data_IF_305299322493
#
_entry.id   IF_305299322493
#
_cell.length_a   1.000
_cell.length_b   1.000
_cell.length_c   1.000
_cell.angle_alpha   90.00
_cell.angle_beta   90.00
_cell.angle_gamma   90.00
#
_symmetry.space_group_name_H-M   'P 1'
#
loop_
_entity.id
_entity.type
_entity.pdbx_description
1 polymer ?
#
# COMPACT_ATOMS: atom_id res chain seq x y z
N UNK A 1 -38.38 34.65 14.98
CA UNK A 1 -37.62 35.27 16.24
C UNK A 1 -38.66 34.57 17.52
N UNK A 2 -37.82 33.39 18.03
CA UNK A 2 -37.91 33.24 19.49
C UNK A 2 -36.62 33.53 19.83
N UNK A 3 -36.31 34.52 21.19
CA UNK A 3 -35.16 35.06 21.97
C UNK A 3 -34.44 33.56 22.52
N UNK A 4 -33.14 33.01 22.84
CA UNK A 4 -32.28 32.28 23.65
C UNK A 4 -31.51 32.75 24.62
N UNK A 5 -31.87 32.92 26.21
CA UNK A 5 -30.74 33.63 26.74
C UNK A 5 -29.71 32.50 26.93
N UNK A 6 -28.49 32.86 26.90
CA UNK A 6 -26.91 32.22 27.56
C UNK A 6 -27.06 31.37 28.68
N UNK A 7 -26.73 30.39 29.02
CA UNK A 7 -26.18 29.74 30.20
C UNK A 7 -24.79 29.55 30.50
N UNK A 8 -24.46 30.23 31.12
CA UNK A 8 -23.45 29.81 31.73
C UNK A 8 -23.02 28.86 32.31
N UNK A 9 -21.67 28.15 32.63
CA UNK A 9 -21.35 27.67 33.83
C UNK A 9 -21.21 26.15 32.82
N UNK A 10 -19.54 25.62 32.72
CA UNK A 10 -18.46 24.74 33.16
C UNK A 10 -17.32 25.33 33.74
N UNK A 11 -17.30 24.98 34.78
CA UNK A 11 -15.72 25.10 35.66
C UNK A 11 -14.97 23.97 35.29
N UNK A 12 -13.30 23.93 35.53
CA UNK A 12 -12.12 23.51 34.93
C UNK A 12 -12.67 22.44 36.36
N UNK A 13 -12.12 21.31 35.48
CA UNK A 13 -11.78 20.00 36.20
C UNK A 13 -9.93 19.97 36.06
N UNK A 14 -9.00 20.15 36.91
CA UNK A 14 -7.78 19.99 36.47
C UNK A 14 -7.22 18.31 36.30
N UNK A 15 -6.10 18.57 35.69
CA UNK A 15 -5.26 17.51 34.86
C UNK A 15 -4.71 16.35 36.39
N UNK A 16 -5.37 15.13 36.14
CA UNK A 16 -4.17 13.76 37.16
C UNK A 16 -2.83 13.85 37.27
N UNK A 17 -1.94 14.36 37.44
CA UNK A 17 -0.92 13.98 37.20
C UNK A 17 -0.29 12.81 38.08
N UNK A 18 -0.16 11.46 37.35
CA UNK A 18 0.57 10.32 37.86
C UNK A 18 2.16 10.86 38.53
N UNK A 19 2.48 10.50 39.34
CA UNK A 19 3.91 10.87 40.11
C UNK A 19 4.12 9.29 40.54
N UNK A 20 4.73 8.43 40.19
CA UNK A 20 5.10 7.47 40.52
C UNK A 20 5.96 7.73 41.67
N UNK A 21 6.28 7.46 42.84
CA UNK A 21 6.99 7.64 44.21
C UNK A 21 7.09 6.31 44.65
N UNK A 22 8.64 5.73 44.56
CA UNK A 22 8.60 4.60 44.88
C UNK A 22 10.16 4.35 46.05
N UNK A 23 10.07 5.48 47.08
CA UNK A 23 11.08 5.19 47.52
C UNK A 23 11.07 4.85 48.95
N UNK A 24 11.34 3.55 49.47
CA UNK A 24 10.97 3.30 51.19
C UNK A 24 12.18 2.41 51.66
N UNK A 25 13.07 2.22 52.64
CA UNK A 25 13.92 1.46 53.20
C UNK A 25 15.09 0.52 52.10
N UNK A 26 16.09 1.19 52.54
CA UNK A 26 17.12 0.68 53.37
C UNK A 26 18.71 1.34 53.92
N UNK A 27 18.65 1.52 55.11
CA UNK A 27 19.56 2.57 56.07
C UNK A 27 21.04 1.69 55.96
N UNK A 28 22.28 2.60 56.17
CA UNK A 28 23.10 2.23 56.40
C UNK A 28 24.26 2.56 55.14
N UNK A 29 25.43 3.50 55.21
CA UNK A 29 26.50 3.77 54.92
C UNK A 29 26.87 5.49 54.63
N UNK A 30 26.27 6.53 55.66
CA UNK A 30 27.01 7.72 55.20
C UNK A 30 28.62 8.06 55.76
N UNK A 31 29.81 7.05 55.24
CA UNK A 31 30.55 7.18 55.99
C UNK A 31 31.54 6.80 54.89
N UNK A 32 31.86 7.61 53.83
CA UNK A 32 33.10 7.52 52.79
C UNK A 32 32.85 8.82 52.22
N UNK A 33 32.70 9.91 52.47
CA UNK A 33 32.85 11.48 51.58
C UNK A 33 33.86 12.05 51.62
N UNK A 34 34.39 11.86 51.79
CA UNK A 34 35.86 12.35 51.94
C UNK A 34 37.18 11.57 50.46
N UNK A 35 37.60 12.20 49.67
CA UNK A 35 38.60 12.06 48.65
C UNK A 35 38.04 10.88 47.44
N UNK A 36 37.31 11.54 46.57
CA UNK A 36 37.51 11.72 44.93
C UNK A 36 36.91 12.09 44.15
N UNK A 37 37.40 13.39 43.48
CA UNK A 37 36.55 13.62 42.30
C UNK A 37 36.78 12.47 40.88
N UNK A 38 35.80 12.17 40.46
CA UNK A 38 35.82 10.91 39.23
C UNK A 38 35.78 12.78 38.41
N UNK A 39 37.12 12.62 37.12
CA UNK A 39 36.80 13.01 36.36
C UNK A 39 35.40 12.63 35.16
N UNK A 40 34.62 13.79 34.81
CA UNK A 40 33.35 13.31 33.91
C UNK A 40 34.14 12.76 32.66
N UNK A 41 33.77 11.49 32.75
CA UNK A 41 33.63 10.54 31.44
C UNK A 41 32.80 11.52 30.30
N UNK A 42 33.19 11.74 29.70
CA UNK A 42 32.12 12.03 28.18
C UNK A 42 30.99 11.16 28.35
N UNK A 43 29.90 12.25 28.79
CA UNK A 43 28.56 11.51 28.28
C UNK A 43 28.65 10.83 27.18
N UNK A 44 28.02 9.30 26.78
CA UNK A 44 27.95 9.23 25.40
C UNK A 44 26.66 9.52 24.50
N UNK A 45 27.66 10.22 23.60
CA UNK A 45 27.04 11.38 22.31
C UNK A 45 25.61 10.27 22.16
N UNK A 46 24.56 10.85 22.34
CA UNK A 46 22.93 10.29 21.95
C UNK A 46 23.33 10.85 20.66
N UNK A 47 23.75 10.19 19.74
CA UNK A 47 23.26 10.93 18.19
C UNK A 47 21.99 10.99 17.81
N UNK A 48 21.33 11.78 17.76
CA UNK A 48 19.65 11.79 17.38
C UNK A 48 19.87 10.61 16.28
N UNK A 49 18.83 9.93 16.14
CA UNK A 49 18.56 9.21 15.29
C UNK A 49 17.66 9.69 13.93
N UNK A 50 18.23 10.24 12.93
CA UNK A 50 18.07 11.24 11.99
C UNK A 50 17.49 10.45 10.85
N UNK A 51 15.85 10.87 10.63
CA UNK A 51 14.65 10.07 9.92
C UNK A 51 15.02 11.27 8.90
N UNK A 52 14.40 10.12 7.40
CA UNK A 52 14.73 11.15 6.24
C UNK A 52 13.15 11.86 5.78
N UNK A 53 13.26 13.17 6.12
CA UNK A 53 12.08 14.20 6.13
C UNK A 53 10.97 13.66 4.67
N UNK A 54 11.90 13.59 3.43
CA UNK A 54 11.18 13.75 2.31
C UNK A 54 10.32 12.22 2.24
N UNK A 55 10.68 11.41 2.91
CA UNK A 55 10.33 9.76 3.17
C UNK A 55 8.87 10.08 4.20
N UNK A 56 9.46 10.71 5.23
CA UNK A 56 7.62 11.20 5.74
C UNK A 56 7.03 11.90 5.37
N UNK A 57 7.15 12.81 5.06
CA UNK A 57 6.35 13.81 4.03
C UNK A 57 5.47 13.11 3.18
N UNK A 58 6.23 12.63 2.37
CA UNK A 58 6.11 11.40 1.08
C UNK A 58 4.58 10.47 1.95
N UNK A 59 4.87 9.77 2.87
CA UNK A 59 4.12 8.89 3.48
C UNK A 59 2.67 9.59 4.06
N UNK A 60 2.85 10.90 4.59
CA UNK A 60 1.51 11.77 5.01
C UNK A 60 1.05 12.46 4.00
N UNK A 61 1.65 12.44 2.73
CA UNK A 61 0.83 13.25 1.78
C UNK A 61 0.30 11.94 1.23
N UNK A 62 0.65 10.99 1.37
CA UNK A 62 -0.12 9.45 0.35
C UNK A 62 -1.42 9.04 1.58
N UNK A 63 -1.40 9.28 2.69
CA UNK A 63 -2.36 8.57 3.42
C UNK A 63 -3.38 10.02 3.65
N UNK A 64 -2.87 11.58 3.27
CA UNK A 64 -3.82 12.76 3.58
C UNK A 64 -4.93 12.75 2.17
N UNK A 65 -3.92 11.91 0.97
CA UNK A 65 -4.33 11.64 -0.23
C UNK A 65 -5.74 10.86 -0.10
N UNK A 66 -5.32 9.24 0.32
CA UNK A 66 -6.27 8.56 0.90
C UNK A 66 -7.32 9.18 1.48
N UNK A 67 -7.39 10.17 2.25
CA UNK A 67 -8.40 10.47 3.20
C UNK A 67 -9.07 11.22 2.49
N UNK A 68 -8.61 12.67 0.96
CA UNK A 68 -9.10 13.04 0.58
C UNK A 68 -10.17 11.80 -0.15
N UNK A 69 -9.33 11.38 -1.05
CA UNK A 69 -10.42 10.01 -1.95
C UNK A 69 -11.51 9.66 -1.51
N UNK A 70 -11.27 9.42 -0.51
CA UNK A 70 -12.46 8.85 0.51
C UNK A 70 -13.90 9.54 0.65
N UNK A 71 -13.46 11.13 1.23
CA UNK A 71 -14.54 11.51 1.49
C UNK A 71 -15.42 12.29 0.50
N UNK A 72 -14.01 12.71 -0.26
CA UNK A 72 -14.80 13.85 -1.61
C UNK A 72 -14.96 13.06 -3.61
N UNK A 73 -14.25 11.78 -3.10
CA UNK A 73 -14.14 11.29 -4.54
C UNK A 73 -15.28 10.57 -4.92
N UNK A 74 -16.88 11.08 -3.83
CA UNK A 74 -18.82 10.66 -3.97
C UNK A 74 -18.71 11.70 -4.47
N UNK A 75 -18.31 12.69 -4.59
CA UNK A 75 -18.73 14.62 -4.93
C UNK A 75 -17.84 14.95 -6.31
N UNK A 76 -16.89 14.48 -6.31
CA UNK A 76 -15.66 14.28 -7.37
C UNK A 76 -15.43 13.60 -8.79
N UNK A 77 -16.62 13.03 -9.52
CA UNK A 77 -15.71 12.31 -10.35
C UNK A 77 -14.31 12.33 -10.89
N UNK A 78 -13.53 13.20 -10.81
CA UNK A 78 -12.26 13.37 -11.25
C UNK A 78 -11.43 12.57 -10.51
N UNK A 79 -12.01 12.66 -8.79
CA UNK A 79 -11.37 12.66 -7.55
C UNK A 79 -11.44 11.01 -7.46
N UNK A 80 -12.68 10.31 -7.67
CA UNK A 80 -13.18 9.14 -7.76
C UNK A 80 -12.22 7.87 -8.62
N UNK A 81 -12.28 6.98 -8.47
CA UNK A 81 -11.86 5.71 -8.80
C UNK A 81 -12.27 5.55 -10.29
N UNK A 82 -11.61 5.25 -11.17
CA UNK A 82 -11.52 5.24 -12.75
C UNK A 82 -12.84 3.54 -12.95
N UNK A 83 -14.17 4.07 -13.49
CA UNK A 83 -15.20 2.12 -13.39
C UNK A 83 -14.05 0.97 -14.43
N UNK A 84 -12.73 1.18 -14.93
CA UNK A 84 -12.53 0.30 -15.65
C UNK A 84 -10.85 0.68 -16.16
N UNK A 85 -11.19 1.32 -17.10
CA UNK A 85 -9.86 1.78 -17.88
C UNK A 85 -9.61 3.43 -17.38
N UNK A 86 -8.30 4.02 -17.38
CA UNK A 86 -8.32 5.05 -16.87
C UNK A 86 -7.30 4.93 -15.64
N UNK A 87 -7.25 6.64 -15.16
CA UNK A 87 -6.30 6.83 -14.47
C UNK A 87 -6.82 8.75 -13.59
N UNK A 88 -7.12 7.84 -12.77
CA UNK A 88 -7.66 9.20 -11.69
C UNK A 88 -6.82 9.17 -10.25
N UNK A 89 -7.43 10.51 -9.63
CA UNK A 89 -6.27 10.85 -8.58
C UNK A 89 -6.64 9.34 -7.51
N UNK A 90 -7.83 9.11 -7.31
CA UNK A 90 -7.60 7.79 -6.00
C UNK A 90 -7.06 6.67 -6.45
N UNK A 91 -6.88 6.26 -8.14
CA UNK A 91 -5.75 5.30 -8.77
C UNK A 91 -4.59 5.34 -8.34
N UNK A 92 -3.55 6.45 -7.71
CA UNK A 92 -2.40 6.93 -7.40
C UNK A 92 -1.93 6.32 -6.46
N UNK A 93 -3.24 6.04 -5.09
CA UNK A 93 -2.75 6.12 -3.79
C UNK A 93 -1.88 4.94 -3.22
N UNK A 94 -2.55 3.63 -3.44
CA UNK A 94 -2.03 2.31 -3.45
C UNK A 94 -0.53 2.22 -3.94
N UNK A 95 -0.41 2.75 -5.78
CA UNK A 95 1.12 2.67 -5.92
C UNK A 95 1.87 3.34 -5.25
N UNK A 96 1.69 4.93 -4.46
CA UNK A 96 2.52 5.30 -4.09
C UNK A 96 2.61 4.80 -2.60
N UNK A 97 2.05 4.45 -1.81
CA UNK A 97 2.48 3.44 -0.86
C UNK A 97 3.25 2.07 -0.88
N UNK A 98 2.96 1.53 -1.78
CA UNK A 98 3.83 0.47 -2.07
C UNK A 98 5.16 1.07 -2.98
N UNK A 99 5.34 2.05 -3.44
CA UNK A 99 6.61 2.32 -3.83
C UNK A 99 7.55 3.25 -2.99
N UNK A 100 6.88 3.82 -1.63
CA UNK A 100 7.23 4.37 -0.54
C UNK A 100 7.67 2.91 0.31
N UNK A 101 6.87 2.32 0.51
CA UNK A 101 7.73 0.72 1.29
C UNK A 101 8.48 0.29 0.45
N UNK A 102 9.22 0.36 -0.90
CA UNK A 102 10.53 -0.25 -1.30
C UNK A 102 10.80 0.48 -1.22
N UNK A 103 11.08 2.09 -1.06
CA UNK A 103 12.31 3.19 -0.96
C UNK A 103 12.52 3.04 0.61
N UNK A 104 11.74 2.65 1.46
CA UNK A 104 12.06 1.78 2.80
C UNK A 104 12.61 0.78 3.21
N UNK A 105 12.65 -0.11 2.42
CA UNK A 105 13.67 -1.21 2.60
C UNK A 105 14.93 -1.32 2.19
N UNK A 106 15.57 -0.33 1.23
CA UNK A 106 16.47 -0.34 1.11
C UNK A 106 17.62 0.58 1.98
N UNK A 107 16.78 1.42 2.86
CA UNK A 107 17.22 2.08 4.09
C UNK A 107 17.18 1.24 5.25
N UNK A 108 16.35 0.50 5.48
CA UNK A 108 16.04 -0.47 6.58
C UNK A 108 17.25 -1.75 6.70
N UNK A 109 17.42 -2.12 5.08
CA UNK A 109 18.50 -3.59 5.15
C UNK A 109 19.75 -2.85 4.34
N UNK A 110 19.85 -1.46 4.85
CA UNK A 110 21.42 -0.95 4.39
C UNK A 110 22.61 -1.64 4.89
N UNK A 111 22.40 -2.36 6.75
CA UNK A 111 23.81 -2.73 7.47
C UNK A 111 22.55 -3.87 7.96
N UNK A 112 22.88 -5.20 7.05
CA UNK A 112 22.50 -6.26 7.69
C UNK A 112 23.22 -6.94 8.87
N UNK A 113 22.79 -7.34 10.32
CA UNK A 113 24.00 -7.78 11.24
C UNK A 113 24.28 -9.54 10.54
N UNK A 114 23.09 -10.22 10.51
CA UNK A 114 23.12 -11.21 9.56
C UNK A 114 21.19 -11.73 9.06
N UNK A 115 21.36 -11.96 7.93
CA UNK A 115 20.16 -12.57 6.83
C UNK A 115 19.29 -13.65 7.45
N UNK A 116 19.55 -14.51 8.36
CA UNK A 116 18.42 -15.25 9.01
C UNK A 116 17.65 -14.57 10.11
N UNK A 117 17.98 -13.43 11.04
CA UNK A 117 17.69 -12.31 11.98
C UNK A 117 16.96 -11.75 10.89
N UNK A 118 17.45 -11.16 10.21
CA UNK A 118 16.65 -10.26 9.18
C UNK A 118 15.47 -10.78 8.61
N UNK A 119 15.50 -12.11 7.62
CA UNK A 119 14.34 -12.81 7.13
C UNK A 119 13.05 -13.18 8.26
N UNK A 120 13.34 -13.84 9.63
CA UNK A 120 12.56 -13.70 10.71
C UNK A 120 11.64 -12.58 10.90
N UNK A 121 12.39 -11.27 11.16
CA UNK A 121 11.92 -10.00 11.43
C UNK A 121 10.92 -9.80 10.24
N UNK A 122 10.91 -9.65 8.69
CA UNK A 122 10.28 -9.46 7.84
C UNK A 122 9.17 -10.40 7.64
N UNK A 123 9.45 -11.79 7.89
CA UNK A 123 8.36 -12.83 7.93
C UNK A 123 7.71 -12.10 9.29
N UNK A 124 7.86 -12.23 10.63
CA UNK A 124 6.63 -11.59 11.77
C UNK A 124 5.86 -10.44 11.46
N UNK A 125 7.10 -9.82 10.76
CA UNK A 125 6.05 -8.00 10.03
C UNK A 125 4.90 -8.76 9.02
N UNK A 126 5.07 -9.35 8.48
CA UNK A 126 4.39 -9.73 7.27
C UNK A 126 2.84 -10.31 7.98
N UNK A 127 3.45 -11.51 8.61
CA UNK A 127 2.36 -12.31 9.59
C UNK A 127 1.67 -11.05 10.46
N UNK A 128 2.16 -10.39 11.57
CA UNK A 128 1.23 -9.36 11.84
C UNK A 128 0.02 -8.29 10.76
N UNK A 129 1.25 -8.65 9.58
CA UNK A 129 0.02 -7.76 8.73
C UNK A 129 -0.96 -8.38 8.08
N UNK A 130 -0.64 -9.55 7.31
CA UNK A 130 -1.82 -10.19 7.14
C UNK A 130 -3.03 -10.48 8.35
N UNK A 131 -2.50 -11.09 9.40
CA UNK A 131 -3.53 -10.98 10.67
C UNK A 131 -3.90 -10.02 10.57
N UNK A 132 -3.78 -8.23 10.59
CA UNK A 132 -4.39 -7.19 11.04
C UNK A 132 -4.98 -6.96 9.50
N UNK A 133 -5.08 -7.42 8.59
CA UNK A 133 -5.69 -7.75 7.52
C UNK A 133 -7.05 -8.06 7.38
N UNK A 134 -7.00 -9.76 7.43
CA UNK A 134 -7.96 -10.41 8.22
C UNK A 134 -8.96 -10.06 9.15
N UNK A 135 -8.66 -9.62 10.32
CA UNK A 135 -9.24 -8.78 11.03
C UNK A 135 -9.74 -7.96 10.74
N UNK A 136 -9.38 -7.11 10.28
CA UNK A 136 -10.30 -5.72 9.87
C UNK A 136 -11.54 -6.11 8.72
N UNK A 137 -10.89 -6.85 7.97
CA UNK A 137 -11.66 -7.09 6.39
C UNK A 137 -12.94 -8.49 6.84
N UNK A 138 -12.36 -9.19 7.65
CA UNK A 138 -13.70 -10.34 8.36
C UNK A 138 -14.88 -10.15 8.98
N UNK A 139 -15.18 -8.68 9.21
CA UNK A 139 -16.44 -8.30 9.65
C UNK A 139 -16.50 -8.12 11.13
N UNK A 140 -15.31 -8.40 12.04
CA UNK A 140 -15.20 -8.26 13.57
C UNK A 140 -16.13 -6.48 13.85
N UNK A 141 -16.39 -5.91 12.47
CA UNK A 141 -16.59 -4.48 12.99
C UNK A 141 -18.17 -4.47 11.44
N UNK A 142 -18.84 -4.84 12.03
CA UNK A 142 -20.40 -4.57 11.34
C UNK A 142 -20.72 -3.14 11.35
N UNK A 143 -21.49 -1.82 11.16
CA UNK A 143 -21.21 -0.91 11.27
C UNK A 143 -21.57 -0.24 12.53
N UNK A 144 -21.56 1.16 13.19
CA UNK A 144 -21.73 1.64 14.47
C UNK A 144 -23.27 1.36 15.05
N UNK A 145 -24.03 0.96 14.00
CA UNK A 145 -25.16 0.71 14.45
C UNK A 145 -25.84 -0.60 14.38
N UNK A 146 -25.01 -1.75 13.92
CA UNK A 146 -25.35 -2.64 14.31
C UNK A 146 -24.75 -3.80 14.81
N UNK A 147 -25.09 -3.94 16.07
CA UNK A 147 -24.18 -4.99 16.99
C UNK A 147 -23.73 -6.89 16.48
N UNK A 148 -23.99 -6.94 15.06
CA UNK A 148 -23.62 -7.98 14.99
C UNK A 148 -22.28 -8.32 14.73
N UNK A 149 -21.74 -9.30 15.59
CA UNK A 149 -20.16 -9.56 16.09
C UNK A 149 -20.15 -11.09 15.21
N UNK A 150 -19.08 -11.12 13.77
CA UNK A 150 -18.85 -11.99 14.06
C UNK A 150 -18.27 -12.39 12.24
N UNK A 151 -17.36 -13.70 11.95
CA UNK A 151 -16.61 -13.89 11.22
C UNK A 151 -17.09 -14.96 10.25
N UNK A 152 -17.79 -14.50 8.83
CA UNK A 152 -18.37 -15.67 7.98
C UNK A 152 -17.11 -15.94 7.13
N UNK A 153 -16.92 -17.38 7.92
CA UNK A 153 -14.86 -17.85 7.42
C UNK A 153 -15.62 -18.27 5.74
N UNK A 154 -17.05 -18.65 5.20
CA UNK A 154 -17.20 -18.99 3.93
C UNK A 154 -17.05 -17.70 2.88
N UNK A 155 -17.39 -16.23 3.62
CA UNK A 155 -17.69 -15.37 3.03
C UNK A 155 -16.28 -13.80 2.69
N UNK A 156 -15.13 -14.98 3.94
CA UNK A 156 -14.17 -13.99 3.96
C UNK A 156 -13.31 -13.66 2.71
N UNK A 157 -13.27 -12.20 2.68
CA UNK A 157 -12.66 -11.86 1.55
C UNK A 157 -11.20 -12.06 1.73
N UNK A 158 -10.39 -13.46 1.02
CA UNK A 158 -9.10 -13.89 0.96
C UNK A 158 -7.92 -12.46 0.78
N UNK A 159 -8.17 -11.66 -0.58
CA UNK A 159 -6.74 -10.65 -0.59
C UNK A 159 -7.67 -9.22 -0.91
N UNK A 160 -6.96 -8.47 -0.18
CA UNK A 160 -7.50 -7.09 0.33
C UNK A 160 -6.32 -6.05 0.22
N UNK A 161 -5.91 -4.75 0.57
CA UNK A 161 -5.22 -3.92 0.29
C UNK A 161 -3.56 -4.06 1.45
N UNK A 162 -4.23 -4.68 2.61
CA UNK A 162 -3.46 -5.04 3.95
C UNK A 162 -2.30 -6.67 3.66
N UNK A 163 -3.24 -7.26 2.38
CA UNK A 163 -2.27 -8.73 2.23
C UNK A 163 -1.62 -8.23 1.08
N UNK A 164 -2.04 -7.19 0.35
CA UNK A 164 -1.14 -6.98 -0.86
C UNK A 164 -0.06 -6.54 -0.05
N UNK A 165 0.24 -5.55 0.71
CA UNK A 165 1.50 -4.94 1.12
C UNK A 165 2.01 -6.16 1.80
N UNK A 166 1.79 -6.95 2.51
CA UNK A 166 2.16 -7.51 3.07
C UNK A 166 3.24 -8.49 1.85
N UNK A 167 2.57 -8.85 0.85
CA UNK A 167 3.34 -9.79 -0.29
C UNK A 167 4.15 -9.24 -0.59
N UNK A 168 4.01 -7.62 -1.45
CA UNK A 168 4.90 -6.67 -2.07
C UNK A 168 5.96 -6.39 -1.08
N UNK A 169 6.23 -6.01 0.62
CA UNK A 169 7.03 -6.21 1.06
C UNK A 169 7.44 -7.32 1.75
N UNK A 170 7.52 -8.16 2.24
CA UNK A 170 8.01 -9.91 1.85
C UNK A 170 8.56 -9.97 0.90
N UNK A 171 8.36 -9.90 -0.03
CA UNK A 171 9.15 -10.07 -1.78
C UNK A 171 10.17 -9.30 -1.80
N UNK A 172 9.90 -8.02 -1.63
CA UNK A 172 11.21 -6.64 -1.72
C UNK A 172 12.19 -7.09 -0.52
N UNK A 173 11.42 -7.61 0.81
CA UNK A 173 12.77 -8.03 1.74
C UNK A 173 13.24 -8.83 1.50
N UNK A 174 12.90 -10.16 1.36
CA UNK A 174 13.86 -11.07 0.96
C UNK A 174 14.31 -10.49 -0.77
N UNK A 175 14.24 -10.08 -1.60
CA UNK A 175 14.80 -9.91 -2.77
C UNK A 175 16.09 -8.92 -2.18
N UNK A 176 15.88 -7.91 -1.31
CA UNK A 176 16.65 -7.22 -0.56
C UNK A 176 18.13 -8.15 0.13
N UNK A 177 17.21 -8.97 0.75
CA UNK A 177 18.54 -9.48 2.04
C UNK A 177 19.17 -10.37 0.82
N UNK A 178 18.49 -11.17 0.15
CA UNK A 178 19.53 -12.51 -0.33
C UNK A 178 20.08 -12.29 -1.74
N UNK A 179 19.30 -11.48 -2.70
CA UNK A 179 19.96 -11.28 -4.36
C UNK A 179 20.71 -10.00 -3.84
N UNK A 180 21.14 -9.64 -2.93
CA UNK A 180 22.24 -8.13 -3.15
C UNK A 180 23.49 -8.72 -3.36
N UNK A 181 24.00 -8.67 -4.41
CA UNK A 181 25.36 -8.38 -4.65
C UNK A 181 26.55 -7.59 -3.88
N UNK A 182 27.83 -8.52 -3.78
CA UNK A 182 29.20 -8.22 -3.23
C UNK A 182 29.54 -6.81 -3.25
N UNK A 183 29.60 -5.99 -4.89
CA UNK A 183 30.44 -5.53 -5.39
C UNK A 183 30.58 -4.00 -4.74
N UNK A 184 31.03 -3.27 -5.03
CA UNK A 184 31.93 -1.71 -4.40
C UNK A 184 30.93 -1.08 -5.62
N UNK A 185 30.57 0.50 -4.75
CA UNK A 185 29.62 1.30 -5.99
C UNK A 185 30.36 2.73 -5.66
N UNK A 186 30.43 2.60 -7.28
CA UNK A 186 31.48 3.83 -7.46
C UNK A 186 30.55 4.53 -8.22
N UNK A 187 30.16 3.81 -9.29
CA UNK A 187 29.29 4.17 -10.56
C UNK A 187 27.83 3.67 -10.82
N UNK A 188 27.02 4.43 -11.43
CA UNK A 188 25.59 3.74 -11.81
C UNK A 188 25.77 2.15 -12.48
N UNK A 189 26.59 2.25 -13.52
CA UNK A 189 26.70 0.89 -13.94
C UNK A 189 26.97 -0.25 -12.68
N UNK A 190 28.16 0.14 -11.67
CA UNK A 190 28.26 -0.65 -10.70
C UNK A 190 27.15 -0.81 -9.57
N UNK A 191 26.25 0.15 -10.09
CA UNK A 191 25.09 0.20 -8.67
C UNK A 191 24.15 -1.09 -9.56
N UNK A 192 23.80 -1.39 -10.43
CA UNK A 192 22.97 -1.41 -11.60
C UNK A 192 23.62 -3.23 -11.61
N UNK A 193 25.15 -3.70 -11.58
CA UNK A 193 25.50 -4.73 -11.18
C UNK A 193 25.22 -5.46 -10.12
N UNK A 194 26.01 -4.55 -9.03
CA UNK A 194 25.05 -4.97 -7.85
C UNK A 194 23.64 -5.63 -7.71
N UNK A 195 22.89 -4.85 -7.91
CA UNK A 195 21.60 -4.98 -7.96
C UNK A 195 21.05 -5.92 -8.85
N UNK A 196 21.80 -6.32 -9.96
CA UNK A 196 21.30 -7.10 -11.15
C UNK A 196 20.09 -8.35 -11.00
N UNK A 197 20.36 -9.27 -9.97
CA UNK A 197 19.61 -9.65 -9.70
C UNK A 197 18.15 -10.10 -9.19
N UNK A 198 17.79 -8.52 -8.98
CA UNK A 198 16.85 -7.76 -8.29
C UNK A 198 15.77 -7.59 -9.31
N UNK A 199 16.73 -6.84 -10.06
CA UNK A 199 16.36 -5.99 -11.33
C UNK A 199 15.78 -7.70 -12.17
N UNK A 200 16.67 -8.97 -12.13
CA UNK A 200 16.01 -9.79 -13.25
C UNK A 200 14.76 -10.58 -12.49
N UNK A 201 15.05 -11.16 -11.36
CA UNK A 201 13.42 -10.69 -10.41
C UNK A 201 12.43 -9.95 -10.92
N UNK A 202 12.55 -8.58 -10.93
CA UNK A 202 11.16 -7.68 -11.54
C UNK A 202 11.19 -7.98 -13.45
N UNK A 203 12.04 -7.92 -14.02
CA UNK A 203 11.69 -8.90 -15.52
C UNK A 203 11.02 -10.26 -15.57
N UNK A 204 11.63 -10.85 -14.64
CA UNK A 204 10.61 -12.21 -14.36
C UNK A 204 9.40 -12.11 -13.97
N UNK A 205 8.80 -11.35 -13.33
CA UNK A 205 8.05 -10.85 -12.66
C UNK A 205 6.75 -10.44 -13.81
N UNK A 206 7.49 -9.00 -14.78
CA UNK A 206 6.63 -8.69 -16.05
C UNK A 206 6.63 -9.51 -16.39
N UNK A 207 7.78 -10.69 -17.13
CA UNK A 207 7.35 -11.41 -18.32
C UNK A 207 6.10 -12.20 -17.78
N UNK A 208 6.15 -13.32 -16.61
CA UNK A 208 5.14 -13.91 -16.08
C UNK A 208 3.62 -13.46 -16.44
N UNK A 209 3.51 -12.11 -15.81
CA UNK A 209 2.25 -11.49 -15.80
C UNK A 209 2.10 -11.28 -17.22
N UNK A 210 3.01 -10.68 -17.89
CA UNK A 210 2.37 -10.94 -19.19
C UNK A 210 2.05 -11.93 -20.09
N UNK A 211 2.87 -13.05 -19.92
CA UNK A 211 2.73 -14.37 -20.42
C UNK A 211 1.25 -14.98 -19.55
N UNK A 212 0.45 -14.57 -18.79
CA UNK A 212 -0.36 -15.13 -18.00
C UNK A 212 -1.72 -14.23 -18.35
N UNK A 213 -1.28 -12.80 -18.23
CA UNK A 213 -2.65 -12.14 -19.06
C UNK A 213 -2.82 -12.55 -20.56
N UNK A 214 -1.98 -12.07 -21.38
CA UNK A 214 -2.00 -12.85 -22.73
C UNK A 214 -2.37 -13.86 -23.12
N UNK A 215 -1.22 -14.59 -22.34
CA UNK A 215 -1.74 -16.18 -23.22
C UNK A 215 -2.76 -17.22 -22.60
N UNK A 216 -3.24 -16.52 -21.34
CA UNK A 216 -4.06 -17.79 -20.67
C UNK A 216 -5.49 -18.00 -21.51
N UNK A 217 -6.01 -18.73 -22.11
CA UNK A 217 -7.41 -19.05 -22.21
C UNK A 217 -8.13 -18.96 -20.98
N UNK A 218 -9.35 -17.84 -21.16
CA UNK A 218 -10.52 -17.68 -20.59
C UNK A 218 -11.91 -18.46 -20.78
N UNK A 219 -11.96 -19.86 -20.13
CA UNK A 219 -13.16 -20.34 -21.02
C UNK A 219 -14.65 -19.34 -20.24
N UNK A 220 -15.68 -20.06 -20.75
CA UNK A 220 -17.17 -19.27 -20.42
C UNK A 220 -17.44 -20.51 -18.88
N UNK A 221 -17.83 -19.41 -18.27
CA UNK A 221 -18.00 -19.55 -16.97
C UNK A 221 -19.32 -18.80 -16.12
N UNK A 222 -19.86 -19.16 -14.99
CA UNK A 222 -21.12 -19.00 -14.52
C UNK A 222 -20.71 -18.69 -12.89
N UNK A 223 -21.52 -17.93 -12.53
CA UNK A 223 -21.67 -17.64 -10.65
C UNK A 223 -22.98 -17.73 -10.13
N UNK A 224 -23.49 -18.04 -9.24
CA UNK A 224 -25.15 -17.53 -8.47
C UNK A 224 -24.68 -16.59 -7.09
N UNK A 225 -25.73 -15.82 -7.24
CA UNK A 225 -25.83 -14.96 -6.50
C UNK A 225 -27.45 -15.44 -5.45
N UNK A 226 -26.71 -15.56 -4.19
CA UNK A 226 -28.53 -15.57 -3.15
C UNK A 226 -29.12 -14.77 -2.77
N UNK A 227 -30.55 -15.59 -3.31
CA UNK A 227 -31.45 -14.98 -2.92
C UNK A 227 -31.53 -14.12 -1.36
N UNK A 228 -32.63 -12.79 -1.70
CA UNK A 228 -31.85 -11.98 -0.19
C UNK A 228 -33.66 -12.52 0.46
N UNK A 229 -34.56 -13.11 -0.71
CA UNK A 229 -35.48 -13.77 0.55
C UNK A 229 -35.81 -15.37 0.19
N UNK A 230 -35.89 -16.23 1.68
CA UNK A 230 -35.97 -17.38 1.51
C UNK A 230 -37.09 -18.70 0.34
N UNK A 231 -37.57 -17.64 -0.27
CA UNK A 231 -38.59 -18.02 -1.19
C UNK A 231 -38.37 -17.97 -2.68
N UNK A 232 -36.63 -17.73 -2.94
CA UNK A 232 -36.65 -17.46 -4.16
C UNK A 232 -35.36 -18.03 -4.68
N UNK A 233 -35.29 -18.85 -5.89
CA UNK A 233 -34.10 -20.14 -5.99
C UNK A 233 -33.08 -18.77 -6.71
N UNK A 234 -32.02 -19.66 -6.20
CA UNK A 234 -30.32 -18.94 -6.53
C UNK A 234 -30.67 -18.26 -7.64
N UNK A 235 -30.28 -16.96 -8.48
CA UNK A 235 -30.09 -16.96 -10.18
C UNK A 235 -28.47 -17.54 -10.07
N UNK A 236 -28.36 -18.21 -11.26
CA UNK A 236 -27.53 -18.63 -11.96
C UNK A 236 -26.95 -17.53 -13.15
N UNK A 237 -25.89 -17.08 -13.27
CA UNK A 237 -25.37 -16.14 -14.31
C UNK A 237 -24.93 -16.91 -14.73
N UNK A 238 -24.59 -17.07 -16.45
CA UNK A 238 -23.92 -17.88 -17.22
C UNK A 238 -23.19 -16.51 -18.52
N UNK A 239 -21.53 -16.43 -18.01
CA UNK A 239 -20.67 -15.96 -18.49
C UNK A 239 -19.88 -16.01 -19.93
N UNK A 240 -20.08 -15.45 -21.19
CA UNK A 240 -19.59 -16.23 -22.38
C UNK A 240 -18.35 -15.55 -22.56
N UNK A 241 -17.05 -16.08 -22.84
CA UNK A 241 -16.09 -15.62 -22.88
C UNK A 241 -15.15 -16.24 -24.39
N UNK A 242 -14.32 -17.20 -23.70
CA UNK A 242 -13.86 -18.30 -24.97
C UNK A 242 -13.04 -17.93 -25.72
N UNK A 243 -12.54 -16.76 -24.78
CA UNK A 243 -11.27 -15.50 -25.63
C UNK A 243 -9.62 -15.69 -24.72
N UNK A 244 -8.83 -15.14 -25.48
CA UNK A 244 -7.22 -15.21 -24.83
C UNK A 244 -7.22 -13.55 -25.09
N UNK A 245 -6.24 -13.56 -23.84
CA UNK A 245 -5.89 -11.98 -24.26
C UNK A 245 -6.94 -10.90 -23.61
N UNK A 246 -8.36 -10.76 -23.42
CA UNK A 246 -9.05 -9.94 -23.49
C UNK A 246 -8.90 -9.38 -22.28
N UNK A 247 -8.79 -8.02 -21.88
CA UNK A 247 -8.54 -7.21 -20.83
C UNK A 247 -9.78 -6.55 -19.89
N UNK A 248 -10.87 -6.96 -20.76
CA UNK A 248 -12.54 -6.45 -20.36
C UNK A 248 -13.01 -7.42 -18.68
N UNK A 249 -13.70 -6.43 -18.32
CA UNK A 249 -14.10 -7.14 -17.03
C UNK A 249 -14.48 -8.58 -16.31
N UNK A 250 -15.10 -8.86 -17.89
CA UNK A 250 -15.82 -9.95 -17.88
C UNK A 250 -14.61 -11.32 -17.59
N UNK A 251 -13.79 -11.50 -18.95
CA UNK A 251 -13.08 -12.29 -19.36
C UNK A 251 -11.45 -12.08 -19.44
N UNK A 252 -11.36 -11.74 -18.73
CA UNK A 252 -9.58 -11.26 -18.47
C UNK A 252 -9.03 -12.39 -17.39
N UNK A 253 -8.24 -12.89 -18.01
CA UNK A 253 -6.87 -13.71 -17.00
C UNK A 253 -6.71 -13.73 -15.66
N UNK A 254 -6.55 -12.04 -15.23
CA UNK A 254 -6.63 -12.12 -13.60
C UNK A 254 -7.89 -12.80 -13.03
N UNK A 255 -8.79 -12.19 -13.43
CA UNK A 255 -10.14 -12.67 -12.82
C UNK A 255 -10.46 -14.00 -13.07
N UNK A 256 -10.25 -15.03 -13.80
CA UNK A 256 -9.67 -16.09 -13.91
C UNK A 256 -9.31 -17.16 -13.02
N UNK A 257 -8.07 -16.36 -13.16
CA UNK A 257 -7.20 -16.92 -11.50
C UNK A 257 -7.47 -16.74 -10.38
N UNK A 258 -8.24 -15.41 -10.06
CA UNK A 258 -8.79 -15.46 -8.38
C UNK A 258 -9.89 -16.29 -8.30
N UNK A 259 -10.97 -16.55 -9.18
CA UNK A 259 -11.68 -17.34 -9.37
C UNK A 259 -11.74 -18.62 -9.22
N UNK A 260 -10.60 -19.19 -9.44
CA UNK A 260 -10.41 -20.52 -9.82
C UNK A 260 -9.38 -20.75 -8.64
N UNK A 261 -8.66 -19.45 -7.65
CA UNK A 261 -7.88 -20.15 -6.58
C UNK A 261 -7.87 -19.74 -5.67
N UNK A 262 -9.12 -18.47 -5.25
CA UNK A 262 -9.55 -18.22 -4.50
C UNK A 262 -10.63 -18.18 -4.13
N UNK A 263 -11.59 -18.94 -5.14
CA UNK A 263 -12.72 -18.89 -5.27
C UNK A 263 -14.00 -17.73 -5.18
N UNK A 264 -14.62 -18.02 -5.84
CA UNK A 264 -16.00 -17.00 -6.31
C UNK A 264 -16.35 -16.17 -5.09
N UNK A 265 -16.90 -16.81 -3.40
CA UNK A 265 -17.66 -16.75 -2.36
C UNK A 265 -16.40 -15.75 -2.09
N UNK A 266 -15.07 -15.73 -2.13
CA UNK A 266 -13.90 -15.14 -0.93
C UNK A 266 -13.26 -13.76 -2.01
N UNK A 267 -14.37 -13.65 -3.33
CA UNK A 267 -13.58 -11.98 -3.86
C UNK A 267 -14.64 -10.85 -3.41
N UNK A 268 -14.13 -9.72 -3.97
CA UNK A 268 -15.15 -8.69 -3.52
C UNK A 268 -16.36 -8.60 -4.53
N UNK A 269 -17.14 -8.46 -3.82
CA UNK A 269 -18.41 -8.51 -4.29
C UNK A 269 -19.25 -7.08 -5.12
N UNK A 270 -18.80 -6.20 -4.95
CA UNK A 270 -18.61 -4.58 -5.03
C UNK A 270 -17.95 -3.98 -6.38
N UNK A 271 -17.55 -4.88 -7.35
CA UNK A 271 -16.30 -4.62 -8.13
C UNK A 271 -16.68 -3.14 -8.76
N UNK A 272 -15.57 -2.63 -8.92
CA UNK A 272 -15.32 -1.07 -9.42
C UNK A 272 -16.37 -0.84 -10.66
N UNK A 273 -16.56 -2.28 -11.47
CA UNK A 273 -16.64 -1.88 -12.89
C UNK A 273 -18.32 -1.75 -13.07
N UNK A 274 -18.83 -2.41 -11.65
CA UNK A 274 -20.40 -1.72 -11.73
C UNK A 274 -20.99 -0.28 -12.07
N UNK A 275 -19.90 0.22 -12.01
CA UNK A 275 -19.87 1.82 -12.04
C UNK A 275 -19.78 2.44 -13.88
N UNK A 276 -19.35 1.07 -14.16
CA UNK A 276 -19.45 1.41 -16.15
C UNK A 276 -20.86 1.39 -16.57
N UNK A 277 -20.79 2.20 -17.65
CA UNK A 277 -21.60 2.58 -18.65
C UNK A 277 -22.63 1.57 -19.25
N UNK A 278 -21.95 0.21 -18.53
CA UNK A 278 -22.67 -1.17 -19.20
C UNK A 278 -23.49 -1.38 -17.90
N UNK A 279 -23.02 -1.59 -16.91
CA UNK A 279 -23.28 -1.81 -15.40
C UNK A 279 -24.67 -0.42 -15.39
N UNK A 280 -24.64 0.63 -14.84
CA UNK A 280 -25.41 1.58 -14.80
C UNK A 280 -25.47 2.57 -15.30
N UNK A 281 -26.99 2.87 -15.25
CA UNK A 281 -27.43 4.49 -15.58
C UNK A 281 -27.28 5.67 -14.93
N UNK A 282 -26.63 5.41 -14.03
CA UNK A 282 -25.53 6.35 -13.47
C UNK A 282 -24.19 6.56 -13.39
N UNK A 283 -23.94 6.11 -14.31
CA UNK A 283 -22.13 5.96 -14.97
C UNK A 283 -21.86 7.63 -15.15
N UNK A 284 -20.71 7.80 -14.40
CA UNK A 284 -19.53 6.90 -13.33
C UNK A 284 -19.79 6.29 -12.19
N UNK A 285 -21.16 6.59 -11.38
CA UNK A 285 -21.63 6.33 -10.50
C UNK A 285 -22.34 5.05 -10.30
N UNK A 286 -22.63 4.50 -9.13
CA UNK A 286 -23.12 3.29 -8.81
C UNK A 286 -24.66 3.43 -8.99
N UNK A 287 -25.65 2.85 -9.66
CA UNK A 287 -26.68 2.80 -10.16
C UNK A 287 -27.49 1.64 -10.79
N UNK A 288 -28.87 1.83 -10.60
CA UNK A 288 -29.52 0.77 -11.47
C UNK A 288 -28.99 0.12 -12.61
N UNK A 289 -29.28 -1.31 -12.54
CA UNK A 289 -28.48 -2.03 -13.89
C UNK A 289 -29.48 -1.49 -15.29
N UNK A 290 -28.64 -0.81 -16.08
CA UNK A 290 -29.63 -0.57 -17.50
C UNK A 290 -30.42 -2.33 -18.43
N UNK A 291 -31.61 -1.60 -18.86
CA UNK A 291 -32.40 -3.01 -19.46
C UNK A 291 -31.58 -4.30 -20.02
N UNK A 292 -30.56 -3.48 -21.00
CA UNK A 292 -29.69 -4.00 -21.66
C UNK A 292 -28.01 -4.71 -21.05
N UNK A 293 -28.10 -4.40 -19.77
CA UNK A 293 -27.15 -5.01 -18.61
C UNK A 293 -26.30 -6.33 -18.86
N UNK A 294 -24.70 -6.70 -19.53
CA UNK A 294 -24.54 -8.17 -19.12
C UNK A 294 -24.62 -8.91 -18.49
N UNK A 295 -25.00 -10.01 -18.50
CA UNK A 295 -24.49 -10.83 -17.08
C UNK A 295 -23.65 -10.73 -16.23
N UNK A 296 -22.44 -10.27 -16.35
CA UNK A 296 -21.36 -10.24 -15.50
C UNK A 296 -21.06 -8.72 -15.04
N UNK A 297 -22.30 -8.21 -15.00
CA UNK A 297 -22.00 -6.80 -14.08
C UNK A 297 -22.09 -6.68 -12.77
N UNK A 298 -23.26 -8.11 -12.37
CA UNK A 298 -23.13 -8.52 -11.08
C UNK A 298 -22.16 -9.39 -10.24
N UNK A 299 -20.94 -9.80 -10.73
CA UNK A 299 -20.17 -10.78 -11.07
C UNK A 299 -19.22 -9.79 -9.76
N UNK A 300 -18.62 -11.30 -8.80
CA UNK A 300 -17.66 -10.90 -8.29
C UNK A 300 -16.13 -10.57 -8.76
N UNK A 301 -15.25 -9.55 -8.48
CA UNK A 301 -13.94 -9.09 -8.68
C UNK A 301 -13.24 -9.04 -7.92
N UNK A 302 -11.88 -9.35 -7.70
CA UNK A 302 -11.05 -8.33 -6.60
C UNK A 302 -9.93 -7.86 -7.28
N UNK A 303 -9.98 -6.47 -7.22
CA UNK A 303 -8.47 -5.79 -7.91
C UNK A 303 -7.27 -6.31 -7.19
N UNK A 304 -7.23 -6.68 -5.72
CA UNK A 304 -6.29 -6.66 -4.82
C UNK A 304 -5.69 -8.57 -4.87
N UNK A 305 -6.56 -9.10 -5.85
CA UNK A 305 -6.60 -10.73 -6.60
C UNK A 305 -4.41 -10.74 -6.57
N UNK A 306 -4.41 -12.02 -6.68
CA UNK A 306 -3.29 -13.11 -6.88
C UNK A 306 -2.31 -12.10 -8.01
N UNK A 307 -2.56 -12.63 -9.12
CA UNK A 307 -1.78 -12.04 -10.18
C UNK A 307 -1.90 -10.36 -10.30
N UNK A 308 -2.60 -9.58 -9.81
CA UNK A 308 -2.57 -7.82 -10.33
C UNK A 308 -1.43 -7.71 -8.82
N UNK A 309 -1.48 -8.60 -7.47
CA UNK A 309 -0.39 -8.02 -6.79
C UNK A 309 1.35 -9.05 -7.38
N UNK A 310 1.20 -9.72 -8.28
CA UNK A 310 2.31 -9.24 -9.22
C UNK A 310 2.97 -7.71 -9.44
N UNK A 311 2.65 -7.47 -9.82
CA UNK A 311 2.86 -6.01 -10.16
C UNK A 311 3.01 -4.85 -9.15
N UNK A 312 2.27 -4.94 -8.30
CA UNK A 312 2.53 -4.10 -6.93
C UNK A 312 3.85 -4.99 -6.13
N UNK A 313 3.96 -5.88 -6.24
CA UNK A 313 5.41 -6.59 -5.98
C UNK A 313 6.49 -5.58 -6.73
N UNK A 314 6.59 -5.49 -8.23
CA UNK A 314 7.28 -4.85 -8.70
C UNK A 314 7.17 -3.40 -8.70
N UNK A 315 6.24 -2.55 -8.31
CA UNK A 315 6.01 -1.33 -7.80
C UNK A 315 6.96 -0.85 -6.76
N UNK A 316 6.80 -1.91 -5.83
CA UNK A 316 7.84 -2.12 -4.53
C UNK A 316 8.85 -2.08 -5.07
N UNK A 317 9.31 -3.43 -5.81
CA UNK A 317 10.95 -3.27 -6.41
C UNK A 317 11.51 -1.62 -6.79
N UNK A 318 10.86 -1.17 -7.38
CA UNK A 318 11.20 -0.22 -8.00
C UNK A 318 11.54 0.88 -7.16
N UNK A 319 10.55 1.09 -6.19
CA UNK A 319 11.02 1.65 -4.82
C UNK A 319 11.54 1.40 -4.20
N UNK A 320 12.19 0.47 -4.45
CA UNK A 320 13.27 -0.03 -3.32
C UNK A 320 15.06 0.33 -4.38
N UNK A 321 15.00 0.53 -5.48
CA UNK A 321 15.86 0.84 -6.44
C UNK A 321 16.26 2.35 -6.38
N UNK A 322 14.99 3.63 -5.50
CA UNK A 322 15.61 4.49 -5.46
C UNK A 322 15.72 4.64 -3.91
N UNK A 323 15.54 3.51 -2.61
CA UNK A 323 16.04 3.83 -1.68
C UNK A 323 17.92 3.54 -2.09
N UNK A 324 18.38 2.59 -2.73
CA UNK A 324 19.89 2.18 -3.15
C UNK A 324 20.16 3.19 -3.39
N UNK A 325 19.57 4.34 -4.24
CA UNK A 325 20.15 5.63 -4.87
C UNK A 325 20.32 6.54 -3.46
N UNK A 326 19.38 6.47 -2.50
CA UNK A 326 19.86 6.84 -1.21
C UNK A 326 21.15 6.69 -0.53
N UNK A 327 21.19 5.42 -0.29
CA UNK A 327 22.21 4.78 0.42
C UNK A 327 23.89 5.29 0.00
N UNK A 328 23.62 5.11 -1.77
CA UNK A 328 25.08 5.00 -2.42
C UNK A 328 25.93 6.20 -2.84
N UNK A 329 24.97 7.10 -2.77
CA UNK A 329 25.20 8.36 -3.50
C UNK A 329 24.73 9.26 -2.73
N UNK A 330 25.97 10.00 -2.08
CA UNK A 330 26.01 11.05 -1.10
C UNK A 330 25.29 12.84 -1.82
N UNK A 331 26.03 12.65 -3.63
CA UNK A 331 25.54 13.59 -3.90
C UNK A 331 23.79 14.36 -4.68
N UNK A 332 22.99 15.20 -3.72
CA UNK A 332 21.81 15.51 -3.85
C UNK A 332 21.15 15.43 -5.45
N UNK A 333 22.21 16.51 -6.15
CA UNK A 333 21.98 16.26 -7.89
C UNK A 333 21.84 15.02 -8.60
N UNK A 334 23.13 14.18 -8.20
CA UNK A 334 23.05 13.08 -8.91
C UNK A 334 21.85 12.21 -8.34
N UNK A 335 21.27 12.19 -7.05
CA UNK A 335 20.03 11.55 -6.58
C UNK A 335 18.89 11.43 -7.39
N UNK A 336 18.64 13.07 -7.35
CA UNK A 336 17.80 13.61 -8.66
C UNK A 336 17.99 13.17 -10.01
N UNK A 337 18.88 13.43 -10.89
CA UNK A 337 18.94 12.76 -11.92
C UNK A 337 18.91 11.24 -11.88
N UNK A 338 19.49 10.07 -11.35
CA UNK A 338 19.35 9.05 -11.51
C UNK A 338 17.46 8.76 -10.85
N UNK A 339 16.62 9.48 -10.08
CA UNK A 339 15.08 9.31 -10.18
C UNK A 339 14.38 9.89 -11.04
N UNK A 340 14.87 11.13 -11.90
CA UNK A 340 13.90 11.69 -12.70
C UNK A 340 14.27 10.65 -14.43
N UNK A 341 15.25 10.26 -14.60
CA UNK A 341 15.28 10.08 -15.81
C UNK A 341 14.93 8.64 -16.16
N UNK A 342 14.57 7.34 -14.75
CA UNK A 342 13.63 6.24 -14.92
C UNK A 342 12.38 6.72 -14.35
N UNK A 343 11.82 7.82 -13.93
CA UNK A 343 10.23 8.00 -13.60
C UNK A 343 10.13 8.72 -15.65
N UNK A 344 10.75 9.50 -15.95
CA UNK A 344 10.13 10.00 -17.10
C UNK A 344 10.13 8.61 -17.95
N UNK A 345 11.16 7.83 -18.33
CA UNK A 345 11.09 6.79 -19.34
C UNK A 345 9.94 5.82 -18.83
N UNK A 346 9.40 5.81 -17.57
CA UNK A 346 8.10 4.71 -17.12
C UNK A 346 7.01 5.46 -17.42
N UNK A 347 7.12 6.84 -17.29
CA UNK A 347 5.53 7.37 -17.61
C UNK A 347 5.56 7.54 -19.06
N UNK A 348 6.71 7.37 -19.67
CA UNK A 348 6.61 7.82 -21.35
C UNK A 348 6.58 6.04 -21.90
N UNK A 349 6.84 5.25 -21.21
CA UNK A 349 6.35 3.56 -21.48
C UNK A 349 5.45 3.79 -21.72
N UNK A 350 4.55 4.10 -20.02
CA UNK A 350 3.37 3.40 -20.11
C UNK A 350 2.13 4.08 -20.59
N UNK A 351 2.60 5.34 -21.06
CA UNK A 351 1.81 5.80 -21.91
C UNK A 351 1.56 5.17 -23.52
N UNK A 352 2.66 5.37 -23.70
CA UNK A 352 3.15 4.51 -24.81
C UNK A 352 2.48 2.92 -25.53
N UNK A 353 2.36 1.96 -24.26
CA UNK A 353 1.76 0.58 -23.80
C UNK A 353 0.05 1.10 -23.67
N UNK A 354 0.04 2.56 -23.16
CA UNK A 354 -1.68 2.51 -23.43
C UNK A 354 -2.22 3.31 -25.22
N UNK A 355 -1.28 3.63 -25.36
CA UNK A 355 -1.58 3.71 -26.77
C UNK A 355 -1.51 2.70 -28.36
N UNK A 356 -0.71 1.58 -27.83
CA UNK A 356 -0.25 0.44 -28.59
C UNK A 356 -1.63 -0.63 -28.07
N UNK A 357 -2.39 -0.27 -26.70
CA UNK A 357 -4.05 -1.05 -26.45
C UNK A 357 -3.49 -1.60 -25.28
N UNK A 358 -2.48 -1.74 -24.87
CA UNK A 358 -2.37 -2.31 -23.13
C UNK A 358 -3.00 -0.80 -22.01
N UNK A 359 -4.15 -0.76 -22.01
CA UNK A 359 -4.74 0.42 -21.51
C UNK A 359 -4.21 0.47 -19.69
N UNK A 360 -4.61 1.53 -19.35
CA UNK A 360 -4.26 1.70 -17.86
C UNK A 360 -5.00 1.23 -17.34
N UNK A 361 -5.38 0.36 -16.71
CA UNK A 361 -6.20 -0.37 -15.94
C UNK A 361 -5.82 -0.57 -14.18
N UNK A 362 -6.17 -0.75 -13.37
CA UNK A 362 -6.01 -0.47 -11.99
C UNK A 362 -6.40 -1.44 -11.33
N UNK A 363 -7.53 -2.10 -11.92
CA UNK A 363 -8.12 -3.39 -11.47
C UNK A 363 -6.97 -4.66 -11.69
N UNK A 364 -7.23 -4.43 -13.23
CA UNK A 364 -5.93 -5.20 -13.25
C UNK A 364 -4.63 -5.08 -12.92
N UNK A 365 -3.88 -4.52 -12.52
CA UNK A 365 -3.03 -3.69 -11.93
C UNK A 365 -1.98 -3.94 -13.67
N UNK A 366 -2.11 -3.47 -14.29
CA UNK A 366 -1.24 -3.43 -15.61
C UNK A 366 -0.39 -2.83 -15.68
N UNK A 367 0.33 -3.94 -16.91
CA UNK A 367 2.17 -3.02 -16.74
C UNK A 367 1.95 -1.54 -17.61
N UNK A 368 1.24 -1.30 -17.96
CA UNK A 368 1.13 0.12 -18.48
C UNK A 368 0.59 1.33 -17.05
N UNK A 369 -0.60 0.61 -16.41
CA UNK A 369 -0.79 1.32 -15.08
C UNK A 369 -0.01 1.50 -13.72
N UNK A 370 0.68 0.02 -14.05
CA UNK A 370 2.09 -0.03 -13.19
C UNK A 370 3.39 1.15 -13.25
N UNK A 371 3.54 1.21 -15.27
CA UNK A 371 4.86 2.19 -15.37
C UNK A 371 4.18 3.36 -14.99
N UNK A 372 2.86 3.77 -15.63
CA UNK A 372 2.94 4.99 -15.06
C UNK A 372 2.62 5.96 -14.08
N UNK A 373 2.30 4.99 -12.53
CA UNK A 373 1.94 4.71 -11.55
C UNK A 373 3.32 5.46 -10.56
N UNK A 374 4.13 4.26 -10.52
CA UNK A 374 5.62 4.22 -10.10
C UNK A 374 6.58 5.15 -10.67
N UNK A 375 6.78 6.06 -12.27
CA UNK A 375 6.91 7.29 -12.24
C UNK A 375 6.49 8.18 -12.23
N UNK A 376 4.71 8.29 -11.76
CA UNK A 376 4.57 9.66 -10.97
C UNK A 376 5.02 9.49 -9.55
N UNK A 377 4.84 8.34 -8.72
CA UNK A 377 5.37 8.34 -7.57
C UNK A 377 6.70 8.95 -7.39
N UNK A 378 7.69 8.46 -8.85
CA UNK A 378 9.17 8.73 -8.60
C UNK A 378 9.53 10.49 -8.65
N UNK A 379 8.44 11.13 -9.78
CA UNK A 379 8.59 12.44 -10.20
C UNK A 379 8.20 12.96 -8.43
N UNK A 380 7.14 12.42 -7.87
CA UNK A 380 6.74 13.30 -6.73
C UNK A 380 7.65 12.88 -5.21
N UNK A 381 7.85 11.85 -5.34
CA UNK A 381 9.13 11.90 -4.53
C UNK A 381 10.15 13.01 -4.57
N UNK A 382 10.88 13.06 -6.10
CA UNK A 382 11.82 13.69 -6.46
C UNK A 382 11.73 15.28 -5.72
N UNK A 383 10.68 15.57 -6.35
CA UNK A 383 9.97 17.15 -5.73
C UNK A 383 9.95 17.41 -4.18
N UNK A 384 9.68 16.50 -3.90
CA UNK A 384 8.96 16.39 -1.89
C UNK A 384 10.75 16.28 -1.60
N UNK A 385 11.42 15.68 -2.32
CA UNK A 385 12.91 15.55 -1.54
C UNK A 385 13.57 17.26 -1.88
N UNK A 386 13.73 17.25 -3.18
CA UNK A 386 14.12 19.13 -3.54
C UNK A 386 13.65 19.92 -2.74
N UNK A 387 12.04 19.87 -2.41
CA UNK A 387 11.60 21.04 -1.23
C UNK A 387 12.36 20.78 -0.25
N UNK A 388 12.68 19.80 0.46
CA UNK A 388 12.70 19.70 1.73
C UNK A 388 14.26 19.84 1.82
N UNK A 389 15.49 19.25 0.79
CA UNK A 389 16.48 19.80 1.20
C UNK A 389 16.72 21.60 0.46
N UNK A 390 15.84 22.24 0.06
CA UNK A 390 15.79 23.59 -0.33
C UNK A 390 15.55 24.58 1.28
N UNK A 391 14.67 23.74 2.16
CA UNK A 391 13.67 24.57 3.47
C UNK A 391 15.42 24.16 4.45
N UNK A 392 16.50 23.48 3.75
CA UNK A 392 17.69 22.59 5.08
C UNK A 392 17.37 21.69 6.03
N UNK A 393 15.84 21.31 5.84
CA UNK A 393 15.57 20.25 6.83
C UNK A 393 15.68 18.72 6.49
N UNK A 394 16.37 18.38 5.50
CA UNK A 394 17.10 17.32 5.14
C UNK A 394 18.33 16.90 4.96
N UNK A 395 18.25 16.04 6.39
CA UNK A 395 19.34 15.27 7.14
C UNK A 395 19.41 13.81 6.62
N UNK A 396 20.60 14.19 5.94
CA UNK A 396 21.39 12.63 5.41
C UNK A 396 21.03 11.07 5.87
N UNK A 397 20.22 10.24 5.66
CA UNK A 397 19.88 9.31 6.99
C UNK A 397 21.47 8.21 7.27
N UNK A 398 22.02 9.20 8.40
CA UNK A 398 22.67 8.30 9.41
C UNK A 398 21.75 8.08 10.75
N UNK A 399 21.50 6.71 10.33
CA UNK A 399 20.58 6.14 11.63
C UNK A 399 19.17 5.83 11.48
N UNK A 400 18.93 4.49 11.66
CA UNK A 400 17.47 4.33 11.91
C UNK A 400 15.80 4.13 11.73
N UNK A 401 15.42 2.98 11.06
CA UNK A 401 14.05 2.72 11.02
C UNK A 401 13.98 1.29 11.67
N UNK A 402 14.06 1.05 12.74
CA UNK A 402 13.05 0.04 13.69
C UNK A 402 11.41 0.25 13.85
N UNK A 403 11.09 1.12 13.69
CA UNK A 403 9.66 2.08 14.06
C UNK A 403 9.06 2.24 12.57
N UNK A 404 8.95 1.25 11.60
CA UNK A 404 8.34 1.66 10.47
C UNK A 404 6.83 0.71 11.20
N UNK A 405 6.71 -0.34 11.56
CA UNK A 405 5.19 -0.36 12.32
C UNK A 405 4.52 0.54 13.10
N UNK A 406 5.14 1.40 14.16
CA UNK A 406 4.96 1.59 14.79
C UNK A 406 4.04 3.47 14.05
N UNK A 407 5.04 3.76 13.08
CA UNK A 407 4.53 4.65 12.33
C UNK A 407 3.35 4.17 11.06
N UNK A 408 3.20 3.22 10.64
CA UNK A 408 2.29 2.63 9.64
C UNK A 408 1.14 2.43 10.74
N UNK A 409 0.90 1.54 11.63
CA UNK A 409 0.09 1.17 12.26
C UNK A 409 -0.07 2.64 13.23
N UNK A 410 0.23 3.59 14.14
CA UNK A 410 0.00 4.75 14.36
C UNK A 410 -0.76 5.63 13.80
N UNK A 411 -0.30 5.70 12.10
CA UNK A 411 -1.05 6.60 11.99
C UNK A 411 -2.83 5.51 11.21
N UNK A 412 -2.15 4.19 10.96
CA UNK A 412 -3.23 3.77 10.62
C UNK A 412 -4.35 3.88 11.78
N UNK A 413 -3.81 3.55 13.34
CA UNK A 413 -4.78 4.17 14.56
C UNK A 413 -5.31 5.81 14.81
N UNK A 414 -4.29 6.73 14.26
CA UNK A 414 -4.42 7.84 14.14
C UNK A 414 -5.62 8.56 12.94
N UNK A 415 -5.59 7.38 12.56
CA UNK A 415 -7.03 7.48 11.08
C UNK A 415 -8.05 7.35 11.92
N UNK A 416 -9.29 7.98 11.79
CA UNK A 416 -10.70 7.76 12.53
C UNK A 416 -10.89 6.30 12.02
N UNK A 417 -10.86 5.37 13.29
CA UNK A 417 -11.40 4.09 12.79
C UNK A 417 -12.13 3.81 11.53
N UNK A 418 -13.37 4.43 11.55
CA UNK A 418 -14.20 4.51 10.25
C UNK A 418 -13.47 4.16 9.03
N UNK A 419 -12.07 5.27 8.91
CA UNK A 419 -11.39 5.47 7.37
C UNK A 419 -11.05 3.93 7.33
N UNK A 420 -10.22 3.71 8.30
CA UNK A 420 -9.11 2.64 8.35
C UNK A 420 -10.54 1.42 7.59
N UNK A 421 -11.10 1.45 8.18
CA UNK A 421 -12.22 -0.08 8.34
C UNK A 421 -12.97 0.61 6.68
N UNK A 422 -13.18 1.56 6.57
CA UNK A 422 -14.04 1.94 4.76
C UNK A 422 -12.49 1.58 3.82
N UNK A 423 -11.51 1.95 4.31
CA UNK A 423 -10.44 1.60 3.41
C UNK A 423 -9.94 0.04 3.34
N UNK A 424 -10.15 -0.69 4.45
CA UNK A 424 -9.72 -2.27 4.48
C UNK A 424 -10.86 -3.06 4.18
N UNK A 425 -12.42 -2.10 3.39
CA UNK A 425 -13.73 -2.70 3.70
C UNK A 425 -13.90 -2.86 1.90
N UNK A 426 -13.32 -1.61 1.79
CA UNK A 426 -13.26 -1.73 -0.09
C UNK A 426 -12.24 -2.45 -0.65
#
# INVERSE_FOLDING_TARGET
>A
MPTYEPIKGYEEIPALSFTINAAHDFPDVELALTSAKPNPSPLPNIHPHHRLLSLDVFRGLTVALMILVDYAGGILPAINHSPWNGLTLADLVMPFFLFIVGVSLGLTYKKLPCKAVATRKAILRTLKLLTLGFFLQGGYLHGLNDLTYGVNVEKLRLMGILQRIAIAYLVGALCEIWLKGDDHVDSCSSLLRKYRFQWAMALVLISTYLSLIYGLYVPDWEYQIPAEASSSPAKIFLVKCGVRGNTGPACNAVGLIDRTTLGIQHLYGKPVYARTKLCSINSPDYGPLPADAPSWCQAPFDPEGILSSVMAVVTCLIGLHYGHIIVHFKDHRNRMLHWMIPSICLIGLGLALDFLGMHVNKALYSFSYMSVTAGAAGILFTGIYKLAHDFGVEVDGDACTDDLYNCSLQYLACCPAGILLEAARK
#
